data_IF_885616590738
#
_entry.id   IF_885616590738
#
_cell.length_a   1.000
_cell.length_b   1.000
_cell.length_c   1.000
_cell.angle_alpha   90.00
_cell.angle_beta   90.00
_cell.angle_gamma   90.00
#
_symmetry.space_group_name_H-M   'P 1'
#
loop_
_entity.id
_entity.type
_entity.pdbx_description
1 polymer ?
#
# COMPACT_ATOMS: atom_id res chain seq x y z
N UNK A 1 15.93 3.48 -17.04
CA UNK A 1 15.25 3.99 -15.77
C UNK A 1 15.19 5.20 -15.69
N UNK A 2 16.05 6.43 -15.92
CA UNK A 2 15.75 7.43 -16.23
C UNK A 2 14.67 8.40 -17.24
N UNK A 3 14.56 7.47 -18.43
CA UNK A 3 13.07 7.70 -18.86
C UNK A 3 12.24 7.55 -18.62
N UNK A 4 11.69 6.20 -18.27
CA UNK A 4 10.81 6.13 -17.28
C UNK A 4 10.22 6.38 -16.42
N UNK A 5 11.32 7.28 -15.70
CA UNK A 5 11.16 8.35 -13.95
C UNK A 5 10.49 10.03 -14.85
N UNK A 6 11.47 10.07 -16.29
CA UNK A 6 11.12 11.44 -16.44
C UNK A 6 9.32 11.47 -17.16
N UNK A 7 9.03 10.35 -17.94
CA UNK A 7 7.56 10.59 -18.51
C UNK A 7 6.53 10.08 -17.35
N UNK A 8 7.11 9.62 -16.52
CA UNK A 8 6.15 9.10 -15.27
C UNK A 8 5.97 10.96 -14.31
N UNK A 9 6.92 11.63 -13.96
CA UNK A 9 7.21 12.93 -14.18
C UNK A 9 6.48 13.91 -15.02
N UNK A 10 6.12 14.01 -15.97
CA UNK A 10 5.69 14.61 -17.08
C UNK A 10 3.95 14.61 -16.59
N UNK A 11 3.85 13.04 -16.62
CA UNK A 11 2.40 12.67 -16.42
C UNK A 11 1.89 13.05 -15.19
N UNK A 12 2.55 12.89 -13.88
CA UNK A 12 2.48 13.30 -12.80
C UNK A 12 2.32 14.66 -12.85
N UNK A 13 2.71 15.72 -13.53
CA UNK A 13 2.77 16.75 -13.41
C UNK A 13 1.34 17.40 -14.30
N UNK A 14 0.99 16.85 -15.13
CA UNK A 14 0.23 17.09 -16.00
C UNK A 14 -1.56 16.39 -14.93
N UNK A 15 -1.47 15.78 -13.98
CA UNK A 15 -2.32 15.15 -13.56
C UNK A 15 -2.92 16.23 -12.22
N UNK A 16 -3.86 16.26 -12.10
CA UNK A 16 -4.47 16.88 -10.69
C UNK A 16 -4.39 16.38 -9.34
N UNK A 17 -3.03 15.78 -9.47
CA UNK A 17 -2.65 14.94 -8.13
C UNK A 17 -1.80 15.29 -7.70
N UNK A 18 -1.88 15.75 -5.97
CA UNK A 18 -1.33 16.42 -5.18
C UNK A 18 -0.21 16.25 -5.14
N UNK A 19 1.11 16.80 -4.98
CA UNK A 19 2.37 16.37 -4.61
C UNK A 19 2.71 15.57 -3.71
N UNK A 20 2.32 15.56 -2.43
CA UNK A 20 2.06 14.01 -1.17
C UNK A 20 1.39 13.12 -1.94
N UNK A 21 0.33 13.03 -3.26
CA UNK A 21 0.40 11.76 -3.34
C UNK A 21 0.74 11.00 -4.93
N UNK A 22 1.96 11.62 -5.13
CA UNK A 22 2.59 11.37 -6.41
C UNK A 22 3.47 9.65 -6.08
N UNK A 23 4.30 9.69 -4.96
CA UNK A 23 4.98 8.56 -4.55
C UNK A 23 3.80 7.15 -4.02
N UNK A 24 3.01 7.41 -3.75
CA UNK A 24 2.09 6.35 -3.27
C UNK A 24 1.36 6.02 -4.83
N UNK A 25 0.96 7.00 -5.87
CA UNK A 25 0.64 6.68 -7.06
C UNK A 25 1.77 5.87 -7.93
N UNK A 26 2.82 6.65 -8.15
CA UNK A 26 3.45 5.84 -8.74
C UNK A 26 4.28 4.81 -8.26
N UNK A 27 4.19 3.95 -7.25
CA UNK A 27 4.35 3.03 -6.08
C UNK A 27 3.03 1.89 -7.03
N UNK A 28 1.92 2.30 -6.56
CA UNK A 28 0.51 1.77 -7.17
C UNK A 28 0.75 1.10 -8.49
N UNK A 29 0.91 2.00 -9.30
CA UNK A 29 0.96 1.79 -10.82
C UNK A 29 2.03 0.83 -11.39
N UNK A 30 3.35 0.79 -10.79
CA UNK A 30 4.39 -0.23 -10.86
C UNK A 30 3.96 -1.51 -10.37
N UNK A 31 3.03 -1.61 -8.50
CA UNK A 31 2.77 -2.95 -8.50
C UNK A 31 1.88 -3.33 -9.70
N UNK A 32 1.02 -2.87 -10.13
CA UNK A 32 -0.08 -3.33 -11.03
C UNK A 32 0.32 -3.82 -12.21
N UNK A 33 1.47 -2.98 -12.85
CA UNK A 33 2.52 -3.35 -13.85
C UNK A 33 2.80 -4.76 -13.78
N UNK A 34 3.63 -4.86 -12.30
CA UNK A 34 4.79 -6.01 -11.69
C UNK A 34 3.55 -7.45 -12.33
N UNK A 35 2.60 -6.92 -11.26
CA UNK A 35 1.84 -8.19 -10.68
C UNK A 35 0.99 -8.80 -12.32
N UNK A 36 0.41 -7.81 -12.80
CA UNK A 36 -0.37 -8.19 -14.01
C UNK A 36 0.52 -8.80 -15.09
N UNK A 37 1.98 -8.11 -15.24
CA UNK A 37 3.08 -9.49 -15.98
C UNK A 37 3.50 -10.54 -15.69
N UNK A 38 3.97 -10.71 -14.14
CA UNK A 38 3.50 -11.63 -13.64
C UNK A 38 2.93 -12.88 -13.72
N UNK A 39 1.12 -12.69 -13.52
CA UNK A 39 -0.10 -13.21 -13.51
C UNK A 39 -0.29 -13.45 -14.83
N UNK A 40 0.20 -12.70 -16.06
CA UNK A 40 0.12 -12.78 -17.39
C UNK A 40 1.33 -14.29 -17.63
N UNK A 41 2.22 -14.12 -17.53
CA UNK A 41 3.54 -14.98 -17.59
C UNK A 41 3.12 -16.46 -16.52
N UNK A 42 2.57 -16.63 -15.49
CA UNK A 42 2.83 -17.50 -15.06
C UNK A 42 1.25 -18.16 -15.56
N UNK A 43 0.39 -17.55 -15.82
CA UNK A 43 -0.72 -18.18 -16.44
C UNK A 43 -0.19 -18.95 -17.78
N UNK A 44 0.45 -18.04 -18.70
CA UNK A 44 0.44 -18.85 -19.93
C UNK A 44 1.51 -20.33 -19.19
N UNK A 45 2.54 -20.15 -18.27
CA UNK A 45 3.51 -20.90 -17.96
C UNK A 45 2.65 -22.17 -17.66
N UNK A 46 1.42 -21.95 -16.67
CA UNK A 46 0.43 -22.80 -16.19
C UNK A 46 0.12 -23.67 -17.22
N UNK A 47 -0.57 -22.99 -18.67
CA UNK A 47 -1.94 -23.06 -19.35
C UNK A 47 -0.52 -24.22 -20.10
N UNK A 48 0.63 -23.67 -20.80
CA UNK A 48 1.35 -24.53 -21.63
C UNK A 48 2.37 -25.80 -21.00
N UNK A 49 3.22 -25.25 -20.16
CA UNK A 49 4.02 -25.87 -19.48
C UNK A 49 3.67 -26.79 -18.42
N UNK A 50 2.58 -26.53 -17.51
CA UNK A 50 2.84 -27.14 -16.26
C UNK A 50 1.11 -28.14 -16.54
N UNK A 51 0.53 -27.90 -17.14
CA UNK A 51 -0.83 -28.49 -17.37
C UNK A 51 -0.72 -29.31 -18.04
N UNK A 52 0.10 -29.80 -19.38
CA UNK A 52 0.07 -30.67 -20.29
C UNK A 52 1.25 -31.67 -19.45
N UNK A 53 2.78 -31.13 -18.88
CA UNK A 53 2.84 -32.38 -17.75
C UNK A 53 2.43 -33.02 -16.76
N UNK A 54 1.45 -32.25 -15.89
CA UNK A 54 0.86 -32.96 -14.87
C UNK A 54 -0.29 -33.52 -15.49
N UNK A 55 -1.11 -33.66 -17.07
CA UNK A 55 -2.32 -34.62 -17.41
C UNK A 55 -1.33 -35.87 -17.96
N UNK A 56 -0.08 -35.61 -18.66
CA UNK A 56 0.80 -36.58 -19.24
C UNK A 56 1.40 -37.81 -17.87
N UNK A 57 1.10 -36.96 -16.88
CA UNK A 57 1.96 -37.84 -15.74
C UNK A 57 0.40 -38.68 -15.29
N UNK A 58 -0.66 -37.95 -15.05
CA UNK A 58 -1.78 -38.70 -14.75
C UNK A 58 -2.62 -39.73 -15.30
N UNK A 59 -2.18 -39.69 -16.59
CA UNK A 59 -2.26 -41.24 -17.78
C UNK A 59 -1.62 -42.51 -17.59
N UNK A 60 -0.65 -41.97 -16.68
CA UNK A 60 0.50 -43.23 -15.71
C UNK A 60 0.38 -43.92 -14.11
N UNK A 61 -0.90 -43.33 -13.93
CA UNK A 61 -0.97 -43.44 -12.76
C UNK A 61 -2.44 -43.51 -12.56
N UNK A 62 -2.85 -44.08 -13.23
CA UNK A 62 -4.97 -43.83 -13.49
C UNK A 62 -5.62 -44.79 -12.24
N UNK A 63 -5.11 -45.69 -11.45
CA UNK A 63 -5.81 -46.90 -10.81
C UNK A 63 -6.23 -46.50 -9.22
N UNK A 64 -5.52 -45.07 -8.71
CA UNK A 64 -5.68 -45.17 -7.37
C UNK A 64 -6.03 -43.49 -7.18
N UNK A 65 -7.46 -43.61 -7.06
CA UNK A 65 -8.03 -41.96 -6.48
C UNK A 65 -6.90 -41.18 -5.22
N UNK A 66 -6.32 -40.57 -5.57
CA UNK A 66 -6.21 -39.34 -4.70
C UNK A 66 -6.05 -38.47 -5.54
N UNK A 67 -6.96 -36.95 -5.21
CA UNK A 67 -6.28 -35.88 -5.58
C UNK A 67 -5.37 -35.22 -4.80
N UNK A 68 -4.67 -35.56 -3.96
CA UNK A 68 -3.25 -35.61 -3.25
C UNK A 68 -2.54 -35.39 -3.93
N UNK A 69 -1.65 -33.90 -4.04
CA UNK A 69 -0.33 -34.46 -4.25
C UNK A 69 -0.41 -33.52 -5.54
N UNK A 70 -0.76 -33.04 -6.39
CA UNK A 70 -0.53 -32.81 -7.85
C UNK A 70 0.14 -30.95 -7.33
N UNK A 71 -0.49 -30.78 -6.35
CA UNK A 71 0.34 -29.36 -5.52
C UNK A 71 1.66 -29.23 -5.36
N UNK A 72 1.60 -30.45 -4.78
CA UNK A 72 3.12 -31.23 -4.63
C UNK A 72 4.01 -31.34 -5.58
N UNK A 73 3.89 -31.32 -7.04
CA UNK A 73 4.67 -31.75 -7.94
C UNK A 73 5.85 -30.85 -7.81
N UNK A 74 6.85 -31.79 -7.83
CA UNK A 74 8.08 -31.38 -7.75
C UNK A 74 8.56 -31.01 -8.92
N UNK A 75 9.10 -29.56 -9.12
CA UNK A 75 10.08 -29.53 -10.51
C UNK A 75 10.88 -30.12 -11.08
N UNK A 76 10.49 -30.80 -12.44
CA UNK A 76 11.64 -31.82 -13.48
C UNK A 76 12.79 -30.44 -13.92
N UNK A 77 12.21 -29.53 -14.04
CA UNK A 77 13.40 -28.66 -15.15
C UNK A 77 13.48 -27.38 -14.02
N UNK A 78 14.58 -27.74 -12.78
CA UNK A 78 14.83 -27.39 -11.83
C UNK A 78 15.63 -25.49 -12.09
N UNK A 79 16.26 -25.63 -13.29
CA UNK A 79 16.85 -23.84 -13.49
C UNK A 79 16.00 -23.11 -14.01
N UNK A 80 14.70 -23.83 -14.91
CA UNK A 80 13.93 -22.60 -15.09
C UNK A 80 12.81 -22.37 -14.41
N UNK A 81 12.39 -23.07 -13.18
CA UNK A 81 11.69 -22.89 -11.97
C UNK A 81 12.73 -21.86 -10.98
N UNK A 82 13.78 -21.98 -10.93
CA UNK A 82 14.52 -21.30 -9.92
C UNK A 82 14.79 -19.23 -10.61
N UNK A 83 14.65 -19.44 -11.93
CA UNK A 83 15.05 -18.77 -12.73
C UNK A 83 13.87 -17.66 -12.26
N UNK A 84 12.45 -17.52 -12.46
CA UNK A 84 11.52 -16.92 -12.47
C UNK A 84 11.18 -16.87 -10.76
N UNK A 85 11.52 -18.27 -10.05
CA UNK A 85 10.96 -17.78 -8.52
C UNK A 85 11.81 -16.94 -7.96
N UNK A 86 13.26 -16.96 -8.24
CA UNK A 86 14.13 -15.68 -8.02
C UNK A 86 13.39 -14.14 -7.98
N UNK A 87 13.20 -14.30 -9.51
CA UNK A 87 12.05 -12.79 -9.96
C UNK A 87 11.38 -12.10 -8.88
N UNK A 88 10.35 -13.54 -8.95
CA UNK A 88 8.98 -13.15 -8.09
C UNK A 88 9.89 -12.76 -6.62
N UNK A 89 10.48 -13.58 -5.69
CA UNK A 89 10.67 -13.55 -4.37
C UNK A 89 11.45 -12.21 -4.62
N UNK A 90 12.35 -11.85 -5.16
CA UNK A 90 13.49 -10.48 -5.14
C UNK A 90 12.58 -8.97 -5.44
N UNK A 91 11.10 -9.04 -6.24
CA UNK A 91 10.16 -8.26 -6.24
C UNK A 91 9.08 -8.16 -5.19
N UNK A 92 9.08 -8.93 -4.18
CA UNK A 92 8.37 -9.18 -3.02
C UNK A 92 9.09 -8.70 -1.89
N UNK A 93 10.71 -9.14 -1.94
CA UNK A 93 11.72 -8.36 -0.33
C UNK A 93 11.63 -6.88 -1.21
N UNK A 94 11.75 -6.18 -2.07
CA UNK A 94 11.40 -4.82 -2.38
C UNK A 94 10.76 -4.74 -1.75
N UNK A 95 9.27 -5.07 -2.31
CA UNK A 95 7.57 -4.57 -1.79
C UNK A 95 8.01 -4.77 -0.01
N UNK A 96 8.54 -5.33 0.45
CA UNK A 96 8.82 -5.88 1.96
C UNK A 96 9.64 -4.76 2.77
N UNK A 97 11.11 -4.24 2.36
CA UNK A 97 11.66 -3.49 2.14
C UNK A 97 10.95 -1.85 2.16
N UNK A 98 9.95 -1.54 0.97
CA UNK A 98 9.47 -0.47 0.81
C UNK A 98 8.56 -0.09 2.01
N UNK A 99 7.68 -1.02 2.43
CA UNK A 99 6.51 -1.17 3.39
C UNK A 99 7.70 -1.03 4.65
N UNK A 100 8.59 -1.41 4.99
CA UNK A 100 9.88 -1.18 6.05
C UNK A 100 9.92 0.47 6.59
N UNK A 101 10.40 0.83 5.05
CA UNK A 101 10.42 2.32 5.10
C UNK A 101 9.28 2.98 5.68
N UNK A 102 8.18 2.93 4.98
CA UNK A 102 7.12 3.86 5.14
C UNK A 102 6.23 3.43 7.10
N UNK A 103 7.66 2.48 7.64
CA UNK A 103 6.06 2.24 8.65
C UNK A 103 5.25 1.40 8.86
N UNK A 104 4.69 0.92 8.01
CA UNK A 104 3.94 -0.14 7.95
C UNK A 104 4.29 -1.39 8.31
N UNK A 105 4.51 -1.63 9.75
CA UNK A 105 5.33 -2.92 10.21
C UNK A 105 4.55 -4.29 9.85
N UNK A 106 3.13 -4.17 10.18
CA UNK A 106 2.50 -5.19 10.33
C UNK A 106 2.29 -5.66 8.35
N UNK A 107 2.26 -4.93 7.59
CA UNK A 107 2.40 -5.20 6.20
C UNK A 107 3.56 -5.88 5.94
N UNK A 108 4.87 -5.15 6.00
CA UNK A 108 6.29 -5.56 6.40
C UNK A 108 6.31 -6.97 6.83
N UNK A 109 6.05 -7.57 8.10
CA UNK A 109 6.07 -8.83 8.96
C UNK A 109 5.38 -9.96 7.63
N UNK A 110 3.87 -9.60 7.45
CA UNK A 110 3.12 -10.31 6.28
C UNK A 110 3.82 -10.75 5.32
N UNK A 111 4.11 -9.69 4.44
CA UNK A 111 4.80 -10.30 3.00
C UNK A 111 6.42 -10.88 3.30
N UNK A 112 6.95 -10.36 4.44
CA UNK A 112 8.18 -11.25 5.09
C UNK A 112 8.21 -12.65 5.14
N UNK A 113 7.23 -13.10 6.33
CA UNK A 113 6.85 -14.23 6.54
C UNK A 113 5.95 -15.16 5.12
N UNK A 114 5.30 -14.21 4.04
CA UNK A 114 5.05 -14.92 2.91
C UNK A 114 6.26 -15.19 1.84
N UNK A 115 7.44 -14.21 2.30
CA UNK A 115 8.53 -14.80 1.00
C UNK A 115 9.46 -15.86 2.00
N UNK A 116 9.43 -16.28 3.62
CA UNK A 116 9.72 -17.20 3.89
C UNK A 116 9.29 -18.76 3.14
N UNK A 117 7.42 -18.36 3.15
CA UNK A 117 6.83 -19.29 2.77
C UNK A 117 7.44 -19.46 1.50
N UNK A 118 7.48 -18.86 0.08
CA UNK A 118 8.26 -18.79 -0.93
C UNK A 118 9.65 -19.28 -0.82
N UNK A 119 10.15 -18.85 -0.25
CA UNK A 119 11.57 -19.79 -0.03
C UNK A 119 11.20 -20.86 0.02
N UNK A 120 10.49 -21.16 1.23
CA UNK A 120 9.92 -23.27 1.76
C UNK A 120 9.64 -23.57 0.61
N UNK A 121 8.61 -23.04 -0.28
CA UNK A 121 8.21 -23.90 -1.28
C UNK A 121 9.03 -23.72 -2.65
N UNK A 122 10.26 -22.84 -3.13
CA UNK A 122 11.43 -22.79 -3.33
C UNK A 122 12.34 -23.89 -3.16
N UNK A 123 12.59 -24.00 -2.56
CA UNK A 123 13.83 -25.63 -1.77
C UNK A 123 13.06 -26.71 -2.15
N UNK A 124 12.16 -26.73 -1.36
CA UNK A 124 11.09 -27.81 -1.65
C UNK A 124 10.66 -28.62 -3.48
N UNK A 125 10.90 -27.61 -4.43
CA UNK A 125 11.04 -27.25 -5.78
C UNK A 125 9.44 -27.55 -5.66
N UNK A 126 8.05 -27.46 -5.37
CA UNK A 126 6.81 -27.33 -5.25
C UNK A 126 6.47 -26.44 -6.64
N UNK A 127 6.58 -26.38 -7.69
CA UNK A 127 6.40 -25.62 -8.63
C UNK A 127 4.46 -25.44 -9.32
N UNK A 128 4.00 -26.29 -8.99
CA UNK A 128 2.64 -26.26 -8.98
C UNK A 128 2.05 -25.30 -7.75
N UNK A 129 2.44 -25.34 -6.79
CA UNK A 129 2.28 -25.10 -5.61
C UNK A 129 2.63 -23.13 -5.59
N UNK A 130 3.90 -23.03 -6.11
CA UNK A 130 4.25 -21.75 -6.16
C UNK A 130 3.41 -20.91 -7.51
N UNK A 131 3.66 -21.66 -8.36
CA UNK A 131 2.28 -20.98 -9.51
C UNK A 131 1.35 -20.86 -9.13
N UNK A 132 0.67 -21.71 -8.84
CA UNK A 132 -1.08 -21.45 -8.41
C UNK A 132 -0.94 -20.27 -7.24
N UNK A 133 -0.02 -20.77 -6.34
CA UNK A 133 -0.33 -19.42 -5.06
C UNK A 133 -0.45 -18.11 -5.82
N UNK A 134 0.67 -17.96 -6.40
CA UNK A 134 1.74 -16.19 -6.81
C UNK A 134 0.28 -15.96 -7.62
N UNK A 135 -0.38 -16.91 -8.60
CA UNK A 135 -1.58 -16.37 -9.54
C UNK A 135 -2.73 -15.97 -8.82
N UNK A 136 -3.06 -16.46 -7.61
CA UNK A 136 -3.96 -16.28 -7.13
C UNK A 136 -3.98 -15.05 -6.65
N UNK A 137 -2.96 -14.81 -5.37
CA UNK A 137 -2.06 -13.26 -5.03
C UNK A 137 -2.19 -12.49 -5.94
N UNK A 138 -1.85 -12.95 -6.98
CA UNK A 138 -1.18 -11.57 -8.09
C UNK A 138 -2.94 -11.14 -8.58
N UNK A 139 -3.53 -12.35 -9.18
CA UNK A 139 -4.84 -11.38 -9.50
C UNK A 139 -5.88 -10.86 -8.45
N UNK A 140 -5.32 -10.71 -6.97
CA UNK A 140 -5.83 -9.95 -6.01
C UNK A 140 -5.46 -9.01 -5.18
N UNK A 141 -4.07 -9.32 -5.50
CA UNK A 141 -3.11 -8.02 -5.53
C UNK A 141 -3.24 -6.57 -6.95
N UNK A 142 -3.40 -7.45 -8.23
CA UNK A 142 -3.78 -6.29 -9.02
C UNK A 142 -5.11 -5.59 -8.67
N UNK A 143 -6.54 -6.10 -7.90
CA UNK A 143 -7.72 -5.93 -7.99
C UNK A 143 -7.39 -4.16 -6.46
N UNK A 144 -6.31 -5.17 -5.48
CA UNK A 144 -7.00 -4.38 -4.18
C UNK A 144 -6.04 -3.32 -4.79
N UNK A 145 -4.46 -2.72 -5.47
CA UNK A 145 -3.64 -1.98 -5.65
C UNK A 145 -4.46 -1.32 -7.10
N UNK A 146 -5.87 -1.92 -7.71
CA UNK A 146 -6.61 -0.99 -8.85
C UNK A 146 -7.08 -0.14 -8.21
N UNK A 147 -8.47 -0.55 -7.00
CA UNK A 147 -9.22 -0.14 -6.19
C UNK A 147 -8.73 0.90 -5.31
N UNK A 148 -7.22 0.79 -4.35
CA UNK A 148 -6.83 1.71 -4.47
C UNK A 148 -6.23 3.18 -5.14
N UNK A 149 -5.53 2.74 -6.36
CA UNK A 149 -5.83 3.93 -7.15
C UNK A 149 -6.83 4.81 -7.74
N UNK A 150 -7.99 3.81 -8.22
CA UNK A 150 -9.32 4.62 -7.95
C UNK A 150 -9.67 5.50 -7.21
N UNK A 151 -9.81 4.89 -5.87
CA UNK A 151 -10.07 6.04 -4.82
C UNK A 151 -8.74 6.98 -4.62
N UNK A 152 -7.57 6.52 -4.63
CA UNK A 152 -6.58 8.14 -4.61
C UNK A 152 -6.76 9.24 -5.71
N UNK A 153 -7.28 8.85 -6.97
CA UNK A 153 -7.91 9.57 -7.93
C UNK A 153 -9.16 10.44 -7.67
N UNK A 154 -10.14 9.15 -7.15
CA UNK A 154 -11.30 10.29 -7.31
C UNK A 154 -11.31 10.54 -5.45
N UNK A 155 -10.66 11.33 -4.96
CA UNK A 155 -10.51 11.73 -3.00
C UNK A 155 -11.65 12.32 -2.98
N UNK A 156 -12.35 13.06 -3.79
CA UNK A 156 -14.02 14.12 -3.92
C UNK A 156 -14.59 13.26 -4.07
N UNK A 157 -14.89 11.97 -4.32
CA UNK A 157 -15.96 11.59 -4.72
C UNK A 157 -17.33 11.31 -3.86
N UNK A 158 -18.14 10.28 -4.08
CA UNK A 158 -19.12 10.28 -3.55
C UNK A 158 -18.99 9.02 -2.12
N UNK A 159 -19.53 9.45 -0.93
CA UNK A 159 -19.48 8.23 0.20
C UNK A 159 -20.02 7.08 -0.57
N UNK A 160 -21.14 7.11 -1.32
CA UNK A 160 -21.57 5.93 -1.90
C UNK A 160 -20.17 4.67 -3.14
N UNK A 161 -19.41 5.58 -3.57
CA UNK A 161 -18.15 5.23 -4.54
C UNK A 161 -17.46 4.57 -3.54
N UNK A 162 -16.83 5.09 -2.33
CA UNK A 162 -15.79 4.35 -1.62
C UNK A 162 -16.27 3.23 -1.04
N UNK A 163 -17.92 3.66 -0.57
CA UNK A 163 -17.92 2.10 -0.09
C UNK A 163 -18.45 0.29 -1.16
N UNK A 164 -18.87 1.11 -1.86
CA UNK A 164 -18.80 0.15 -3.36
C UNK A 164 -17.48 -0.29 -3.27
N UNK A 165 -15.96 0.26 -3.58
CA UNK A 165 -15.19 -0.05 -3.75
C UNK A 165 -14.57 -1.03 -2.22
N UNK A 166 -14.86 -0.39 -1.26
CA UNK A 166 -14.55 -1.37 0.15
C UNK A 166 -15.29 -3.00 -0.13
N UNK A 167 -16.64 -2.54 -0.06
CA UNK A 167 -17.34 -4.08 -0.39
C UNK A 167 -16.76 -4.81 -1.32
N UNK A 168 -16.42 -4.31 -2.82
CA UNK A 168 -15.49 -5.38 -3.57
C UNK A 168 -14.27 -5.71 -2.75
N UNK A 169 -13.61 -4.88 -2.27
CA UNK A 169 -12.61 -5.65 -1.85
C UNK A 169 -12.41 -6.61 -0.67
N UNK A 170 -13.68 -6.35 0.20
CA UNK A 170 -14.11 -7.19 0.99
C UNK A 170 -14.38 -8.81 0.74
N UNK A 171 -15.23 -8.66 -0.48
CA UNK A 171 -15.92 -10.00 -1.49
C UNK A 171 -14.45 -10.21 -2.31
N UNK A 172 -13.58 -9.49 -2.56
CA UNK A 172 -12.12 -10.11 -2.85
C UNK A 172 -11.15 -11.11 -2.35
N UNK A 173 -11.21 -10.30 -1.18
CA UNK A 173 -10.62 -11.14 0.16
C UNK A 173 -11.04 -12.05 0.96
N UNK A 174 -12.33 -11.88 0.71
CA UNK A 174 -13.18 -13.45 1.59
C UNK A 174 -13.18 -14.41 0.48
N UNK A 175 -13.25 -14.38 -0.61
CA UNK A 175 -12.75 -15.14 -1.97
C UNK A 175 -11.41 -15.68 -1.70
N UNK A 176 -10.39 -14.98 -1.99
CA UNK A 176 -9.19 -15.58 -1.79
C UNK A 176 -8.62 -16.03 -0.58
N UNK A 177 -8.72 -15.67 0.67
CA UNK A 177 -8.36 -15.85 2.39
C UNK A 177 -9.18 -16.53 2.90
N UNK A 178 -10.35 -16.78 2.58
CA UNK A 178 -11.69 -17.87 3.11
C UNK A 178 -12.03 -19.03 2.66
N UNK A 179 -12.54 -18.55 0.81
CA UNK A 179 -12.70 -19.74 0.32
C UNK A 179 -11.26 -20.62 -0.20
N UNK A 180 -10.39 -19.63 -1.17
CA UNK A 180 -9.78 -20.51 -1.94
C UNK A 180 -8.75 -20.95 -1.16
N UNK A 181 -7.38 -19.93 -0.71
CA UNK A 181 -6.50 -19.89 0.19
C UNK A 181 -6.83 -21.47 1.16
N UNK A 182 -7.31 -21.30 1.64
CA UNK A 182 -7.66 -22.79 3.14
C UNK A 182 -7.80 -23.94 2.29
N UNK A 183 -8.75 -23.88 1.22
CA UNK A 183 -9.03 -25.50 0.89
C UNK A 183 -8.12 -25.58 -0.10
N UNK A 184 -7.77 -24.97 -0.94
CA UNK A 184 -6.60 -25.25 -1.95
C UNK A 184 -5.19 -25.47 -1.81
N UNK A 185 -4.86 -24.44 -0.57
CA UNK A 185 -3.42 -24.66 -0.71
C UNK A 185 -2.94 -24.99 0.67
N UNK A 186 -3.72 -24.49 1.52
CA UNK A 186 -3.47 -24.54 3.48
C UNK A 186 -3.98 -25.80 4.27
N UNK A 187 -5.07 -26.53 4.01
CA UNK A 187 -5.56 -27.86 4.45
C UNK A 187 -4.92 -28.80 3.31
N UNK A 188 -4.20 -29.06 2.54
CA UNK A 188 -3.34 -29.79 1.42
C UNK A 188 -2.09 -29.68 2.36
N UNK A 189 -1.60 -28.65 2.89
CA UNK A 189 0.09 -28.77 3.27
C UNK A 189 0.14 -29.86 4.83
N UNK A 190 -1.15 -29.34 5.85
CA UNK A 190 -1.33 -30.15 6.80
C UNK A 190 -1.28 -31.97 6.30
N UNK A 191 -2.05 -32.38 5.42
CA UNK A 191 -2.10 -33.93 4.97
C UNK A 191 -1.15 -34.33 4.11
N UNK A 192 -0.03 -33.56 3.67
CA UNK A 192 1.15 -34.33 2.68
C UNK A 192 1.61 -35.57 3.85
N UNK A 193 2.15 -36.04 2.62
CA UNK A 193 2.81 -37.57 3.14
C UNK A 193 3.95 -37.14 3.66
N UNK A 194 4.50 -36.34 3.45
CA UNK A 194 5.89 -35.43 4.19
C UNK A 194 5.57 -34.77 4.59
N UNK A 195 5.84 -34.40 6.49
CA UNK A 195 5.16 -33.17 6.70
C UNK A 195 6.27 -32.00 7.07
N UNK A 196 6.03 -31.10 5.95
CA UNK A 196 7.31 -30.36 6.09
C UNK A 196 6.93 -29.11 6.91
N UNK A 197 7.38 -29.44 8.22
CA UNK A 197 7.31 -28.33 9.47
C UNK A 197 7.45 -26.96 8.56
N UNK A 198 8.74 -26.81 8.48
CA UNK A 198 9.28 -24.96 7.77
C UNK A 198 8.31 -24.20 7.19
N UNK A 199 7.43 -25.29 5.68
CA UNK A 199 6.83 -24.79 4.98
C UNK A 199 5.41 -24.67 5.70
N UNK A 200 4.79 -25.69 6.47
CA UNK A 200 3.66 -25.34 7.42
C UNK A 200 3.33 -24.55 8.23
N UNK A 201 4.65 -24.36 9.03
CA UNK A 201 4.82 -22.98 9.94
C UNK A 201 4.95 -21.76 9.35
N UNK A 202 5.58 -21.59 8.14
CA UNK A 202 5.14 -20.33 7.56
C UNK A 202 4.71 -19.99 7.17
N UNK A 203 3.56 -20.73 6.41
CA UNK A 203 2.23 -20.51 5.83
C UNK A 203 1.13 -20.00 6.49
N UNK A 204 1.12 -21.12 7.77
CA UNK A 204 -0.14 -20.58 8.58
C UNK A 204 0.52 -19.30 9.32
N UNK A 205 1.45 -19.03 9.91
CA UNK A 205 1.74 -17.87 10.51
C UNK A 205 1.39 -16.83 9.52
N UNK A 206 1.67 -17.01 8.19
CA UNK A 206 1.75 -15.78 6.96
C UNK A 206 0.18 -15.49 6.47
N UNK A 207 -0.43 -16.97 6.85
CA UNK A 207 -2.29 -17.07 6.94
C UNK A 207 -2.76 -15.78 7.84
N UNK A 208 -2.45 -16.62 9.02
CA UNK A 208 -2.79 -15.57 10.49
C UNK A 208 -2.93 -14.30 10.68
N UNK A 209 -1.86 -13.92 10.01
CA UNK A 209 -1.23 -12.46 10.01
C UNK A 209 -1.91 -11.77 9.29
N UNK A 210 -2.07 -12.65 7.77
CA UNK A 210 -3.04 -12.13 6.85
C UNK A 210 -4.67 -11.47 7.24
N UNK A 211 -5.19 -12.73 7.95
CA UNK A 211 -6.77 -12.59 8.76
C UNK A 211 -6.40 -11.37 9.71
N UNK A 212 -5.58 -11.78 10.60
CA UNK A 212 -5.31 -10.19 11.30
C UNK A 212 -5.50 -8.68 10.77
N UNK A 213 -4.87 -8.95 9.42
CA UNK A 213 -4.47 -7.44 8.73
C UNK A 213 -5.93 -7.44 7.97
N UNK A 214 -7.10 -8.01 7.41
CA UNK A 214 -7.87 -7.69 6.84
C UNK A 214 -8.91 -6.86 6.85
N UNK A 215 -9.37 -6.73 5.94
CA UNK A 215 -10.51 -5.24 5.25
C UNK A 215 -11.23 -5.35 6.00
N UNK A 216 -12.07 -6.90 6.78
CA UNK A 216 -12.86 -6.84 7.56
C UNK A 216 -12.99 -6.48 9.15
N UNK A 217 -11.60 -6.74 9.66
CA UNK A 217 -11.08 -6.44 11.03
C UNK A 217 -10.92 -4.97 11.03
N UNK A 218 -10.27 -4.55 10.20
CA UNK A 218 -9.93 -3.15 9.95
C UNK A 218 -11.12 -2.23 9.93
N UNK A 219 -12.24 -3.02 9.23
CA UNK A 219 -13.66 -2.13 9.34
C UNK A 219 -14.24 -2.37 10.64
N UNK A 220 -14.43 -3.11 11.56
CA UNK A 220 -14.83 -3.17 13.00
C UNK A 220 -14.04 -2.72 13.78
N UNK A 221 -12.13 -2.42 13.42
CA UNK A 221 -11.50 -1.90 14.55
C UNK A 221 -11.92 -0.10 14.55
N UNK A 222 -12.02 -0.09 12.76
CA UNK A 222 -12.51 1.36 12.84
C UNK A 222 -13.90 2.02 13.18
N UNK A 223 -14.78 0.77 13.29
CA UNK A 223 -16.73 1.14 14.09
C UNK A 223 -16.15 1.44 15.61
N UNK A 224 -15.22 0.28 16.11
CA UNK A 224 -15.28 0.46 17.80
C UNK A 224 -14.04 1.69 18.00
N UNK A 225 -13.42 1.70 17.42
CA UNK A 225 -12.39 3.01 17.81
C UNK A 225 -12.13 4.24 17.32
N UNK A 226 -12.85 4.79 15.81
CA UNK A 226 -12.61 5.80 15.39
C UNK A 226 -14.17 6.28 15.47
N UNK A 227 -14.62 7.07 17.17
CA UNK A 227 -15.87 7.14 17.05
C UNK A 227 -16.09 9.20 16.38
N UNK A 228 -14.85 9.74 16.43
CA UNK A 228 -14.98 11.09 16.26
C UNK A 228 -14.38 11.27 14.65
N UNK A 229 -14.86 11.94 13.53
CA UNK A 229 -14.17 12.46 12.31
C UNK A 229 -13.25 12.94 12.67
N UNK A 230 -12.54 13.39 13.00
CA UNK A 230 -11.08 14.57 13.78
C UNK A 230 -10.26 13.23 14.03
N UNK A 231 -10.77 12.25 14.50
CA UNK A 231 -9.38 10.79 14.73
C UNK A 231 -9.12 9.97 13.54
N UNK A 232 -9.92 10.31 12.32
CA UNK A 232 -9.54 9.33 11.15
C UNK A 232 -8.74 10.49 10.23
N UNK A 233 -8.46 9.64 9.21
CA UNK A 233 -7.45 10.29 8.20
C UNK A 233 -8.92 10.20 6.61
N UNK A 234 -9.79 9.60 6.71
CA UNK A 234 -10.69 9.28 6.08
C UNK A 234 -11.66 10.40 5.77
N UNK A 235 -11.67 11.38 7.04
CA UNK A 235 -12.85 12.29 6.85
C UNK A 235 -14.00 12.02 7.65
N UNK A 236 -13.96 11.35 8.38
CA UNK A 236 -15.31 10.62 8.97
C UNK A 236 -15.46 8.95 8.33
N UNK A 237 -14.85 9.12 6.92
CA UNK A 237 -15.57 7.84 6.57
C UNK A 237 -14.54 6.31 6.97
N UNK A 238 -14.95 5.58 7.28
CA UNK A 238 -14.26 4.27 7.56
C UNK A 238 -13.92 3.71 6.09
N UNK A 239 -14.80 3.64 4.99
CA UNK A 239 -13.86 3.24 3.57
C UNK A 239 -13.03 4.06 3.20
N UNK A 240 -12.94 5.16 3.68
CA UNK A 240 -11.80 6.12 2.85
C UNK A 240 -10.86 5.76 4.04
N UNK A 241 -10.54 5.45 5.04
CA UNK A 241 -9.15 5.28 5.94
C UNK A 241 -8.75 4.14 4.96
N UNK A 242 -9.80 2.70 4.97
CA UNK A 242 -9.60 1.34 4.90
C UNK A 242 -8.52 1.79 3.13
N UNK A 243 -9.36 2.13 2.49
CA UNK A 243 -8.99 2.20 1.03
C UNK A 243 -7.61 3.10 0.48
N UNK A 244 -7.34 4.47 1.14
CA UNK A 244 -6.56 4.92 1.57
C UNK A 244 -5.08 5.13 2.66
N UNK A 245 -4.40 3.83 2.27
CA UNK A 245 -3.87 3.83 3.42
C UNK A 245 -2.99 5.19 3.57
N UNK A 246 -2.40 5.53 4.71
CA UNK A 246 -1.88 7.11 5.48
C UNK A 246 -0.66 6.69 4.47
N UNK A 247 -0.16 7.43 3.81
CA UNK A 247 1.68 7.53 3.80
C UNK A 247 1.77 8.35 5.17
N UNK A 248 3.49 7.90 5.77
CA UNK A 248 4.42 8.95 6.63
C UNK A 248 4.34 10.58 6.13
N UNK A 249 4.19 10.45 4.95
CA UNK A 249 4.31 12.04 4.09
C UNK A 249 2.98 12.46 4.35
N UNK A 250 1.94 11.67 4.01
CA UNK A 250 0.74 12.39 4.22
C UNK A 250 0.21 12.25 5.70
N UNK A 251 0.21 11.81 6.93
CA UNK A 251 0.55 11.94 8.10
C UNK A 251 1.03 13.19 8.61
N UNK A 252 2.82 13.38 8.35
CA UNK A 252 3.19 14.40 8.43
C UNK A 252 2.38 15.80 7.44
N UNK A 253 1.88 15.81 6.16
CA UNK A 253 1.23 17.14 5.91
C UNK A 253 -0.21 17.69 6.69
N UNK A 254 -0.88 16.42 7.14
CA UNK A 254 -1.99 16.38 7.82
C UNK A 254 -1.57 17.24 9.08
N UNK A 255 -0.78 16.85 9.71
CA UNK A 255 -0.54 17.49 11.13
C UNK A 255 0.14 18.57 11.03
N UNK A 256 0.64 19.17 10.28
CA UNK A 256 1.07 20.22 10.16
C UNK A 256 0.07 21.27 9.21
N UNK A 257 -0.78 20.69 8.41
CA UNK A 257 -2.21 21.57 8.07
C UNK A 257 -2.95 21.59 9.63
N UNK A 258 -2.99 20.94 10.25
CA UNK A 258 -4.09 20.86 11.64
C UNK A 258 -3.30 22.20 12.67
N UNK A 259 -1.87 21.71 12.64
CA UNK A 259 -1.08 22.75 13.93
C UNK A 259 -1.32 24.19 12.92
N UNK A 260 -1.01 24.01 11.64
CA UNK A 260 -1.65 25.80 11.35
C UNK A 260 -2.81 26.23 11.40
N UNK A 261 -3.72 25.59 11.15
CA UNK A 261 -5.56 26.10 11.49
C UNK A 261 -5.71 26.17 13.00
N UNK A 262 -4.53 25.67 13.41
CA UNK A 262 -5.20 25.48 15.11
C UNK A 262 -4.24 26.98 15.86
N UNK A 263 -2.62 27.11 15.23
CA UNK A 263 -2.34 28.39 15.56
C UNK A 263 -3.40 29.83 14.19
N UNK A 264 -3.61 29.70 13.12
CA UNK A 264 -4.63 30.64 12.87
C UNK A 264 -5.78 30.65 13.72
N UNK A 265 -6.59 29.53 14.46
CA UNK A 265 -7.82 29.78 15.21
C UNK A 265 -7.77 30.85 16.34
N UNK A 266 -6.16 30.22 17.35
CA UNK A 266 -5.69 30.70 18.26
C UNK A 266 -5.21 32.21 18.08
N UNK A 267 -5.04 32.49 16.94
CA UNK A 267 -4.52 34.11 16.63
C UNK A 267 -6.05 34.90 16.15
N UNK A 268 -6.88 34.07 15.31
CA UNK A 268 -8.43 34.99 15.14
C UNK A 268 -8.76 34.98 16.85
N UNK A 269 -8.88 34.51 17.74
CA UNK A 269 -9.13 34.78 18.89
C UNK A 269 -8.46 35.96 19.85
N UNK A 270 -6.85 35.51 19.67
CA UNK A 270 -6.39 36.57 19.99
C UNK A 270 -6.69 38.02 19.38
N UNK A 271 -6.93 38.01 18.08
CA UNK A 271 -7.15 39.18 17.73
C UNK A 271 -8.82 39.69 18.12
N UNK A 272 -9.33 39.12 18.48
CA UNK A 272 -10.69 39.25 18.95
C UNK A 272 -11.05 39.44 20.10
N UNK A 273 -10.34 38.66 21.45
CA UNK A 273 -9.94 39.24 22.45
C UNK A 273 -9.17 40.50 22.65
N UNK A 274 -8.49 41.24 21.77
CA UNK A 274 -7.24 41.95 21.89
C UNK A 274 -8.60 42.85 21.63
N UNK A 275 -9.37 42.82 20.81
CA UNK A 275 -10.51 44.21 20.04
C UNK A 275 -11.24 44.28 21.24
N UNK A 276 -12.12 43.29 21.60
CA UNK A 276 -13.04 42.98 23.08
C UNK A 276 -12.26 43.67 24.38
N UNK A 277 -10.56 43.33 24.55
CA UNK A 277 -9.73 44.01 25.58
C UNK A 277 -9.21 45.04 25.67
N UNK A 278 -9.57 46.18 24.67
CA UNK A 278 -9.16 47.68 24.62
C UNK A 278 -8.74 47.97 26.03
N UNK A 279 -8.44 47.47 26.95
CA UNK A 279 -7.72 47.97 28.11
C UNK A 279 -6.87 46.74 29.01
N UNK A 280 -5.83 46.90 28.23
CA UNK A 280 -4.64 45.75 29.70
C UNK A 280 -3.94 45.22 29.21
N UNK A 281 -2.38 45.32 29.10
CA UNK A 281 -1.53 44.61 29.14
C UNK A 281 -1.10 43.06 29.02
N UNK A 282 0.23 42.90 28.16
CA UNK A 282 1.14 42.13 28.16
C UNK A 282 0.88 40.38 28.18
N UNK A 283 0.66 39.70 27.20
CA UNK A 283 0.80 38.27 26.91
C UNK A 283 0.92 38.51 25.67
N UNK A 284 1.37 39.13 24.31
CA UNK A 284 1.96 39.03 23.27
C UNK A 284 3.53 37.77 23.09
N UNK A 285 3.91 37.72 23.26
CA UNK A 285 5.65 37.63 23.11
C UNK A 285 5.69 35.71 22.75
N UNK A 286 5.26 34.43 23.22
CA UNK A 286 5.39 33.40 22.67
C UNK A 286 4.29 33.00 21.82
N UNK A 287 3.52 33.16 21.42
CA UNK A 287 2.62 32.92 20.28
C UNK A 287 3.35 33.22 18.84
N UNK A 288 3.49 34.56 18.99
CA UNK A 288 3.83 35.40 18.26
C UNK A 288 5.22 34.81 17.52
N UNK A 289 6.08 34.59 18.50
CA UNK A 289 7.25 33.96 18.03
C UNK A 289 7.52 32.66 17.30
N UNK A 290 6.56 31.40 17.71
CA UNK A 290 6.32 29.96 17.46
C UNK A 290 6.16 30.58 15.63
N UNK A 291 4.39 31.29 15.69
CA UNK A 291 4.24 31.60 14.40
C UNK A 291 5.10 31.92 13.39
N UNK A 292 6.37 33.14 13.82
CA UNK A 292 7.11 33.59 13.25
C UNK A 292 7.94 32.40 12.70
N UNK A 293 8.37 31.71 13.73
CA UNK A 293 9.37 30.41 13.43
C UNK A 293 8.29 29.37 12.47
N UNK A 294 7.35 29.34 12.39
CA UNK A 294 6.74 28.48 11.68
C UNK A 294 6.49 28.85 10.35
N UNK A 295 6.41 30.48 10.46
CA UNK A 295 6.25 31.15 9.08
C UNK A 295 7.66 30.65 8.38
N UNK A 296 8.91 31.05 8.71
CA UNK A 296 10.27 31.01 8.26
C UNK A 296 10.54 29.44 7.84
N UNK A 297 10.09 28.94 8.74
CA UNK A 297 10.02 27.05 8.16
C UNK A 297 9.64 26.77 6.80
N UNK A 298 8.30 27.43 6.72
CA UNK A 298 7.44 27.37 5.20
C UNK A 298 7.53 27.95 4.50
N UNK A 299 8.38 29.33 4.71
CA UNK A 299 9.03 30.07 3.44
C UNK A 299 10.23 29.25 3.61
N UNK A 300 11.36 28.81 3.89
CA UNK A 300 12.38 28.20 4.04
C UNK A 300 12.09 26.54 3.11
N UNK A 301 11.41 26.48 3.23
CA UNK A 301 10.87 24.83 2.48
C UNK A 301 10.26 25.14 1.36
N UNK A 302 9.65 26.27 0.89
CA UNK A 302 9.29 26.76 -0.02
C UNK A 302 10.24 27.20 -1.33
N UNK A 303 11.50 28.22 -0.80
CA UNK A 303 12.70 29.11 -1.17
C UNK A 303 13.66 27.37 -1.38
N UNK A 304 14.00 26.50 -0.37
CA UNK A 304 14.30 24.91 -0.87
C UNK A 304 13.87 24.10 -2.14
N UNK A 305 12.27 24.07 -1.84
CA UNK A 305 11.83 24.31 -3.49
C UNK A 305 11.83 24.62 -4.34
N UNK A 306 11.91 25.59 -4.56
CA UNK A 306 11.97 26.67 -5.85
C UNK A 306 13.53 26.37 -6.49
N UNK A 307 14.74 26.70 -5.83
CA UNK A 307 15.97 26.83 -5.76
C UNK A 307 16.48 24.82 -6.09
N UNK A 308 15.51 23.92 -5.70
CA UNK A 308 15.57 22.61 -6.02
C UNK A 308 14.97 22.18 -7.83
N UNK A 309 13.67 23.12 -7.65
CA UNK A 309 13.48 23.40 -8.93
C UNK A 309 13.92 24.27 -10.38
N UNK A 310 15.24 24.43 -10.10
CA UNK A 310 15.83 25.29 -11.00
C UNK A 310 15.21 26.63 -11.13
N UNK A 311 14.22 27.66 -10.66
CA UNK A 311 13.34 28.28 -10.46
C UNK A 311 14.16 29.60 -9.73
N UNK A 312 15.41 29.30 -9.27
CA UNK A 312 16.14 30.67 -8.55
C UNK A 312 16.80 31.74 -9.37
N UNK A 313 15.81 32.39 -9.86
CA UNK A 313 16.22 33.83 -9.95
C UNK A 313 14.67 34.96 -10.91
N UNK A 314 13.48 35.05 -9.88
CA UNK A 314 12.78 36.21 -9.70
C UNK A 314 12.18 36.76 -8.60
N UNK A 315 12.94 38.20 -8.02
CA UNK A 315 12.64 38.83 -7.40
C UNK A 315 11.57 39.49 -7.61
N UNK A 316 10.74 39.88 -7.38
CA UNK A 316 9.59 40.96 -7.39
C UNK A 316 9.84 41.65 -5.78
N UNK A 317 10.50 42.74 -6.05
CA UNK A 317 10.67 43.86 -5.31
C UNK A 317 9.26 43.82 -5.12
N UNK A 318 8.93 44.67 -4.05
CA UNK A 318 7.75 45.76 -3.49
C UNK A 318 7.97 45.54 -2.10
N UNK A 319 8.85 46.83 -2.02
CA UNK A 319 8.95 47.81 -0.93
C UNK A 319 8.95 48.94 -1.06
N UNK A 320 7.96 49.45 -0.14
CA UNK A 320 7.65 51.06 -0.14
C UNK A 320 6.17 51.55 -0.66
N UNK A 321 5.13 51.28 0.15
CA UNK A 321 4.42 52.59 0.42
C UNK A 321 3.52 52.25 1.36
N UNK A 322 4.21 52.70 2.72
CA UNK A 322 3.95 53.04 4.23
C UNK A 322 4.35 54.86 4.25
N UNK A 323 3.87 55.78 3.77
CA UNK A 323 3.76 56.79 4.01
C UNK A 323 3.22 58.13 3.21
N UNK A 324 2.32 58.89 3.57
CA UNK A 324 2.00 60.02 3.32
C UNK A 324 0.35 59.65 3.88
N UNK A 325 0.37 61.04 4.70
CA UNK A 325 -0.83 61.45 5.79
C UNK A 325 -2.15 60.83 5.92
#
# INVERSE_FOLDING_TARGET
MREICQISHVFLRTSNIKFYKRKQFARSVWNIAFYAACTLFLYFYNEFMLLPQLFKNQGRYSLFYSSENMIFYQSQQCEKFQFYSLFIITFNLHNAILDFKESDYLEACSKTLYLLALGAIDVYKYENYFVGLNLSLGIYNILTESLFLLALINSKGSRLLFQVFLGLRIASWSHVFISLLPFKYLVPTLFAKNFKIMLNVTIWLWYGLSIWNSPVLQYFYHQIYHTSPSDCSGEGSAAKCILLKDSSEHRHFKTLKKAYMEVKLAQEKLKISSLANSSGSDSSCTSAKAFQAIKCIMTLKRKLKRIREGRGSEMENDTEDMNNE
#
